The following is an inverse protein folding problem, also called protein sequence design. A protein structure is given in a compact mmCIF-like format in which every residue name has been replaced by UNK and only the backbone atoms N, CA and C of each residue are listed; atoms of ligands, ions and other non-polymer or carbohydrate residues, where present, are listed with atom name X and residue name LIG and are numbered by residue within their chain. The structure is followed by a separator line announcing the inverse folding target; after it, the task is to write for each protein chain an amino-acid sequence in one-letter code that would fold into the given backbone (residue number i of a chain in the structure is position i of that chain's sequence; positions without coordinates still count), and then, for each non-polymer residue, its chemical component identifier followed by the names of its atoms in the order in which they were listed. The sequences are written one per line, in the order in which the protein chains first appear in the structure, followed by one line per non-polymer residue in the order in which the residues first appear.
data_IF_129525666067
#
_entry.id   IF_129525666067
#
_cell.length_a   1.000
_cell.length_b   1.000
_cell.length_c   1.000
_cell.angle_alpha   90.00
_cell.angle_beta   90.00
_cell.angle_gamma   90.00
#
_symmetry.space_group_name_H-M   'P 1'
#
loop_
_entity.id
_entity.type
_entity.pdbx_description
1 polymer ?
#
# COMPACT_ATOMS: atom_id res chain seq x y z
N UNK A 1 33.36 -8.07 -1.03
CA UNK A 1 33.02 -6.98 -1.91
C UNK A 1 31.21 -6.98 -1.63
N UNK A 2 30.79 -6.40 -0.70
CA UNK A 2 28.93 -6.48 -0.18
C UNK A 2 28.07 -5.39 -1.25
N UNK A 3 27.21 -5.97 -2.56
CA UNK A 3 26.74 -4.92 -3.50
C UNK A 3 26.03 -3.81 -2.80
N UNK A 4 26.69 -2.58 -2.68
CA UNK A 4 26.24 -1.50 -2.02
C UNK A 4 25.24 -0.49 -2.70
N UNK A 5 24.60 -1.23 -3.94
CA UNK A 5 24.00 -0.68 -4.99
C UNK A 5 22.42 -1.31 -4.34
N UNK A 6 22.33 -1.92 -3.97
CA UNK A 6 21.07 -2.90 -3.09
C UNK A 6 20.85 -2.03 -1.80
N UNK A 7 21.40 -1.63 -1.00
CA UNK A 7 21.77 -1.25 0.40
C UNK A 7 20.66 0.16 0.80
N UNK A 8 20.74 1.28 -0.94
CA UNK A 8 20.10 2.33 -0.23
C UNK A 8 19.10 2.30 -0.84
N UNK A 9 18.61 1.73 -1.75
CA UNK A 9 17.53 1.25 -2.74
C UNK A 9 16.52 0.69 -1.37
N UNK A 10 17.15 -0.17 -0.73
CA UNK A 10 16.60 -1.15 0.30
C UNK A 10 16.60 -0.52 1.51
N UNK A 11 17.23 0.83 1.67
CA UNK A 11 16.92 1.10 3.14
C UNK A 11 15.96 2.38 3.05
N UNK A 12 15.94 2.55 1.67
CA UNK A 12 14.39 3.71 1.55
C UNK A 12 13.21 2.33 1.13
N UNK A 13 13.28 1.99 0.54
CA UNK A 13 12.22 0.46 0.23
C UNK A 13 11.95 -0.48 1.88
N UNK A 14 13.06 -0.49 2.45
CA UNK A 14 12.69 -1.14 3.66
C UNK A 14 12.52 -0.27 4.72
N UNK A 15 12.69 1.40 4.54
CA UNK A 15 12.06 2.50 5.87
C UNK A 15 10.81 2.46 4.94
N UNK A 16 10.34 2.21 4.41
CA UNK A 16 8.95 2.61 3.46
C UNK A 16 8.33 1.42 3.93
N UNK A 17 8.86 -0.08 2.96
CA UNK A 17 8.71 -1.24 3.43
C UNK A 17 8.82 -1.75 4.73
N UNK A 18 9.34 -0.99 5.65
CA UNK A 18 9.52 -1.66 6.74
C UNK A 18 8.69 -1.05 7.52
N UNK A 19 7.89 0.80 7.04
CA UNK A 19 6.83 0.56 7.93
C UNK A 19 5.47 0.28 6.76
N UNK A 20 5.64 -0.18 5.56
CA UNK A 20 4.33 -0.61 5.12
C UNK A 20 4.64 -2.78 5.09
N UNK A 21 5.45 -2.95 5.55
CA UNK A 21 5.39 -4.59 5.06
C UNK A 21 5.97 -5.19 6.70
N UNK A 22 6.09 -4.03 7.77
CA UNK A 22 6.09 -4.66 9.40
C UNK A 22 4.33 -4.42 10.04
N UNK A 23 3.77 -5.30 9.08
CA UNK A 23 2.33 -5.57 10.33
C UNK A 23 2.91 -5.89 11.62
N UNK A 24 2.79 -5.25 12.78
CA UNK A 24 2.82 -5.78 14.40
C UNK A 24 4.20 -5.05 14.59
N UNK A 25 4.14 -4.30 15.98
CA UNK A 25 3.54 -4.22 17.24
C UNK A 25 3.56 -3.22 18.56
N UNK A 26 2.73 -2.45 19.00
CA UNK A 26 3.25 -2.15 20.14
C UNK A 26 2.64 -1.83 21.53
N UNK A 27 3.13 -0.94 22.42
CA UNK A 27 2.09 0.08 23.17
C UNK A 27 3.08 0.82 23.78
N UNK A 28 2.19 2.20 24.11
CA UNK A 28 3.46 3.49 24.44
C UNK A 28 3.12 3.39 26.29
N UNK A 29 3.85 4.90 26.44
CA UNK A 29 3.70 5.38 27.58
C UNK A 29 4.06 6.99 27.35
N UNK A 30 3.41 7.95 27.98
CA UNK A 30 3.49 9.42 28.11
C UNK A 30 3.95 9.82 28.80
N UNK A 31 4.88 11.09 28.61
CA UNK A 31 4.95 12.30 29.89
C UNK A 31 5.95 13.21 29.15
N UNK A 32 5.64 14.50 29.28
CA UNK A 32 6.12 15.67 28.79
C UNK A 32 6.24 16.32 27.43
N UNK A 33 5.19 17.19 26.96
CA UNK A 33 5.83 17.71 25.70
C UNK A 33 6.89 18.61 25.04
N UNK A 34 7.41 18.02 24.43
CA UNK A 34 8.34 17.92 23.42
C UNK A 34 7.28 18.07 22.53
N UNK A 35 7.16 18.71 21.19
CA UNK A 35 6.96 19.04 20.42
C UNK A 35 6.18 18.15 19.49
N UNK A 36 5.58 16.91 19.27
CA UNK A 36 5.27 16.01 18.75
C UNK A 36 5.30 16.01 16.86
N UNK A 37 6.00 14.64 16.22
CA UNK A 37 6.50 15.07 14.80
C UNK A 37 5.06 15.11 14.44
N UNK A 38 3.97 15.03 14.55
CA UNK A 38 2.47 15.13 13.81
C UNK A 38 2.57 16.89 14.03
N UNK A 39 2.77 17.56 15.14
CA UNK A 39 2.82 19.15 14.70
C UNK A 39 3.90 19.76 13.89
N UNK A 40 4.33 19.15 13.36
CA UNK A 40 5.54 19.62 12.35
C UNK A 40 4.92 19.28 10.73
N UNK A 41 3.58 18.94 10.63
CA UNK A 41 3.34 18.54 9.29
C UNK A 41 2.77 19.69 8.46
N UNK A 42 3.28 20.18 7.37
CA UNK A 42 3.30 21.38 6.72
C UNK A 42 1.53 21.19 6.23
N UNK A 43 1.07 22.56 6.49
CA UNK A 43 -0.44 22.86 6.11
C UNK A 43 -0.33 22.20 4.52
N UNK A 44 0.48 22.28 3.54
CA UNK A 44 0.40 21.79 2.06
C UNK A 44 -0.04 20.35 2.01
N UNK A 45 0.48 19.20 3.00
CA UNK A 45 0.17 18.07 3.33
C UNK A 45 -1.68 17.84 3.45
N UNK A 46 -1.96 16.82 2.84
CA UNK A 46 -3.62 16.60 3.11
C UNK A 46 -3.94 15.14 3.53
N UNK A 47 -2.60 14.37 4.01
CA UNK A 47 -2.67 13.01 4.58
C UNK A 47 -1.23 12.95 5.26
N UNK A 48 -1.44 12.27 6.15
CA UNK A 48 -0.52 11.65 7.00
C UNK A 48 -0.47 10.14 7.66
N UNK A 49 0.52 9.18 8.07
CA UNK A 49 0.55 8.03 8.66
C UNK A 49 1.50 8.09 9.90
N UNK A 50 1.16 8.36 10.93
CA UNK A 50 1.97 7.94 12.34
C UNK A 50 2.55 6.87 12.69
N UNK A 51 3.22 6.25 13.22
CA UNK A 51 3.74 5.45 13.83
C UNK A 51 4.27 5.32 14.89
N UNK A 52 4.33 4.94 16.34
CA UNK A 52 4.96 5.01 17.38
C UNK A 52 5.54 3.71 17.64
N UNK A 53 6.87 4.41 16.84
CA UNK A 53 7.86 3.22 17.09
C UNK A 53 8.53 2.68 18.40
N UNK A 54 8.51 3.29 19.27
CA UNK A 54 9.04 2.75 20.71
C UNK A 54 8.48 1.79 21.67
N UNK A 55 6.52 2.20 21.34
CA UNK A 55 5.58 1.45 21.79
C UNK A 55 5.73 0.52 21.31
N UNK A 56 6.08 0.09 19.87
CA UNK A 56 6.06 -0.99 18.87
C UNK A 56 7.38 -1.74 19.39
N UNK A 57 8.39 -1.27 19.52
CA UNK A 57 9.65 -2.05 19.67
C UNK A 57 9.95 -2.35 21.01
N UNK A 58 8.78 -1.79 21.98
CA UNK A 58 8.65 -2.06 23.54
C UNK A 58 7.74 -3.30 23.96
N UNK A 59 6.92 -3.76 22.60
CA UNK A 59 5.72 -5.03 23.05
C UNK A 59 6.87 -6.27 22.86
N UNK A 60 6.00 -7.09 24.02
CA UNK A 60 6.32 -8.79 24.00
C UNK A 60 6.76 -9.37 23.27
N UNK A 61 5.44 -9.54 22.78
CA UNK A 61 5.39 -10.16 21.20
C UNK A 61 5.48 -9.78 20.09
N UNK A 62 5.89 -8.64 19.70
CA UNK A 62 7.00 -8.27 18.43
C UNK A 62 8.42 -8.32 19.26
N UNK A 63 8.47 -8.18 20.34
CA UNK A 63 10.10 -8.85 20.72
C UNK A 63 10.51 -10.17 21.04
N UNK A 64 9.40 -10.93 20.85
CA UNK A 64 9.86 -12.79 20.55
C UNK A 64 9.64 -12.84 19.17
N UNK A 65 9.35 -12.00 18.37
CA UNK A 65 9.14 -12.13 16.69
C UNK A 65 10.65 -11.76 16.25
N UNK A 66 11.20 -11.09 16.54
CA UNK A 66 12.18 -10.45 16.08
C UNK A 66 13.47 -10.61 17.35
N UNK A 67 14.06 -11.63 17.41
CA UNK A 67 14.99 -12.76 18.05
C UNK A 67 15.95 -13.08 17.34
N UNK A 68 17.17 -13.54 17.70
CA UNK A 68 17.83 -14.30 16.90
C UNK A 68 18.85 -13.41 16.30
N UNK A 69 20.27 -14.05 15.61
CA UNK A 69 21.41 -14.03 14.96
C UNK A 69 21.18 -12.77 13.72
N UNK A 70 20.37 -12.85 13.05
CA UNK A 70 19.96 -11.95 11.97
C UNK A 70 19.12 -10.91 12.77
N UNK A 71 18.78 -10.87 13.39
CA UNK A 71 18.41 -9.43 13.71
C UNK A 71 19.03 -8.33 14.68
N UNK A 72 19.59 -9.23 15.83
CA UNK A 72 20.75 -8.46 16.20
C UNK A 72 21.77 -7.94 15.32
N UNK A 73 21.85 -8.68 14.35
CA UNK A 73 22.74 -8.21 13.16
C UNK A 73 22.15 -6.63 12.58
N UNK A 74 21.29 -6.97 12.37
CA UNK A 74 20.53 -5.61 11.53
C UNK A 74 20.41 -4.62 12.42
N UNK A 75 20.02 -5.07 13.88
CA UNK A 75 20.63 -3.69 15.08
C UNK A 75 21.83 -2.97 15.13
N UNK A 76 22.44 -4.34 15.25
CA UNK A 76 23.74 -3.08 15.00
C UNK A 76 24.54 -2.58 14.08
N UNK A 77 23.65 -3.07 12.72
CA UNK A 77 24.04 -2.00 11.24
C UNK A 77 23.45 -1.31 11.76
N UNK A 78 22.47 -0.85 12.12
CA UNK A 78 21.57 0.31 11.88
C UNK A 78 22.40 1.44 13.24
N UNK A 79 22.40 0.57 14.04
CA UNK A 79 23.36 1.20 15.18
C UNK A 79 24.64 2.06 15.09
N UNK A 80 25.17 1.08 14.00
CA UNK A 80 26.94 1.25 13.33
C UNK A 80 26.44 2.89 12.53
N UNK A 81 25.11 2.62 11.76
CA UNK A 81 25.07 4.08 11.13
C UNK A 81 24.30 5.66 11.76
N UNK A 82 24.42 5.14 13.04
CA UNK A 82 23.55 5.76 14.09
C UNK A 82 22.34 5.99 14.05
N UNK A 83 21.30 5.24 13.52
CA UNK A 83 20.62 5.01 14.35
C UNK A 83 19.82 3.86 14.87
N UNK A 84 19.05 4.40 16.21
CA UNK A 84 19.05 3.23 17.25
C UNK A 84 17.18 3.38 17.12
N UNK A 85 16.77 2.04 16.86
CA UNK A 85 15.18 1.90 16.35
C UNK A 85 14.29 1.80 17.88
N UNK A 86 14.91 1.55 19.12
CA UNK A 86 14.49 1.49 20.38
C UNK A 86 14.23 2.65 21.09
N UNK A 87 15.50 3.89 20.16
CA UNK A 87 14.84 5.55 20.85
C UNK A 87 13.94 5.94 20.02
N UNK A 88 13.38 5.37 19.01
CA UNK A 88 12.93 6.61 17.66
C UNK A 88 11.39 6.50 18.54
N UNK A 89 10.91 7.64 18.95
CA UNK A 89 9.79 7.91 19.60
C UNK A 89 8.60 7.61 18.55
N UNK A 90 8.60 8.41 17.74
CA UNK A 90 7.76 8.25 16.39
C UNK A 90 8.33 8.31 15.14
N UNK A 91 7.35 7.86 13.96
CA UNK A 91 7.79 8.40 12.92
C UNK A 91 6.53 8.74 11.75
N UNK A 92 6.39 10.05 11.02
CA UNK A 92 5.34 10.29 10.57
C UNK A 92 5.54 10.34 9.02
N UNK A 93 5.09 9.64 8.30
CA UNK A 93 4.84 9.90 6.66
C UNK A 93 3.71 11.04 6.37
N UNK A 94 4.25 12.19 5.43
CA UNK A 94 3.49 12.74 4.74
C UNK A 94 3.11 12.89 3.62
N UNK A 95 2.09 13.36 3.03
CA UNK A 95 2.24 13.28 1.40
C UNK A 95 0.86 14.48 1.33
N UNK A 96 1.26 15.14 0.20
CA UNK A 96 -0.38 15.83 -0.41
C UNK A 96 -0.79 14.47 -1.79
N UNK A 97 -1.72 14.01 -1.60
CA UNK A 97 -3.02 12.74 -2.29
C UNK A 97 -2.92 13.31 -3.68
N UNK A 98 -3.33 14.88 -3.55
CA UNK A 98 -3.45 15.72 -5.52
C UNK A 98 -2.09 15.50 -6.24
N UNK A 99 -1.24 15.32 -5.56
CA UNK A 99 0.07 15.24 -6.17
C UNK A 99 1.02 14.47 -6.57
N UNK A 100 0.52 12.93 -5.83
CA UNK A 100 1.00 11.73 -5.92
C UNK A 100 0.52 11.36 -7.52
N UNK A 101 0.49 11.76 -8.27
CA UNK A 101 0.31 11.08 -9.66
C UNK A 101 1.68 11.33 -10.12
N UNK A 102 2.31 10.08 -9.69
CA UNK A 102 3.62 9.21 -10.91
C UNK A 102 4.03 10.41 -12.15
N UNK A 103 4.71 11.25 -11.63
CA UNK A 103 6.01 11.88 -12.26
C UNK A 103 7.47 12.13 -11.11
N UNK A 104 8.49 11.92 -11.41
CA UNK A 104 9.41 11.71 -10.25
C UNK A 104 9.95 13.20 -9.67
N UNK A 105 9.69 14.15 -10.57
CA UNK A 105 9.83 15.46 -10.59
C UNK A 105 8.73 16.71 -9.42
N UNK A 106 7.64 15.60 -9.03
CA UNK A 106 6.82 16.68 -8.15
C UNK A 106 6.55 15.94 -7.26
N UNK A 107 6.80 14.87 -6.44
CA UNK A 107 5.98 14.38 -5.41
C UNK A 107 5.93 14.96 -4.42
N UNK A 108 5.05 15.19 -3.66
CA UNK A 108 4.97 16.07 -2.14
C UNK A 108 4.89 14.94 -1.10
N UNK A 109 5.82 14.89 -0.96
CA UNK A 109 5.75 13.32 0.42
C UNK A 109 7.00 14.19 1.36
N UNK A 110 6.68 13.53 2.79
CA UNK A 110 8.02 13.47 3.70
C UNK A 110 7.76 12.86 4.71
N UNK A 111 8.98 12.77 5.35
CA UNK A 111 9.02 11.30 6.42
C UNK A 111 9.68 12.08 7.77
N UNK A 112 8.98 12.56 8.72
CA UNK A 112 9.36 13.41 10.10
C UNK A 112 9.94 11.87 11.22
N UNK A 113 10.76 12.01 11.52
CA UNK A 113 11.50 11.02 12.59
C UNK A 113 11.51 12.17 13.78
N UNK A 114 11.30 11.20 14.88
CA UNK A 114 10.99 11.42 16.46
C UNK A 114 12.41 10.63 16.73
N UNK A 115 13.23 10.94 17.64
CA UNK A 115 14.07 10.56 18.33
C UNK A 115 15.25 9.34 17.68
N UNK A 116 16.06 8.50 18.15
CA UNK A 116 16.90 7.52 17.71
C UNK A 116 17.56 7.79 16.68
N UNK A 117 18.01 9.05 16.10
CA UNK A 117 18.92 9.49 14.74
C UNK A 117 20.27 10.19 15.26
N UNK A 118 21.19 9.71 15.74
CA UNK A 118 22.71 10.22 15.46
C UNK A 118 22.93 11.07 14.22
N UNK A 119 22.52 12.51 14.14
CA UNK A 119 22.59 13.16 12.75
C UNK A 119 24.13 12.76 12.28
N UNK A 120 24.76 13.22 13.40
CA UNK A 120 26.59 12.86 12.81
C UNK A 120 26.97 11.67 12.00
N UNK A 121 26.82 11.03 12.80
CA UNK A 121 27.26 9.59 12.85
C UNK A 121 26.60 9.45 11.39
N UNK A 122 25.03 9.04 11.22
CA UNK A 122 24.46 8.57 9.95
C UNK A 122 25.07 9.70 8.75
N UNK A 123 25.07 11.03 9.02
CA UNK A 123 26.01 11.68 7.61
C UNK A 123 27.24 10.80 7.73
N UNK A 124 28.65 10.94 8.63
CA UNK A 124 29.52 10.21 8.79
C UNK A 124 29.48 8.46 7.47
N UNK A 125 28.54 7.93 8.01
CA UNK A 125 28.11 6.97 7.49
C UNK A 125 27.71 6.82 6.48
N UNK A 126 27.01 7.51 5.94
CA UNK A 126 26.47 7.68 4.18
C UNK A 126 27.87 8.54 3.81
N UNK A 127 28.85 9.00 4.11
CA UNK A 127 29.70 9.21 3.62
C UNK A 127 30.77 8.68 3.29
N UNK A 128 31.07 7.47 4.47
CA UNK A 128 31.91 6.19 4.44
C UNK A 128 30.93 5.36 3.23
N UNK A 129 29.87 4.92 2.90
CA UNK A 129 29.24 3.89 2.25
C UNK A 129 29.23 4.85 0.43
N UNK A 130 29.65 5.98 0.37
CA UNK A 130 29.86 6.40 -0.81
C UNK A 130 31.15 6.56 -1.56
N UNK A 131 31.61 5.45 -1.31
CA UNK A 131 33.05 5.56 -2.28
C UNK A 131 32.98 4.82 -3.68
N UNK A 132 32.96 6.49 -4.34
CA UNK A 132 33.12 5.91 -5.91
C UNK A 132 32.17 7.27 -6.18
N UNK A 133 31.20 7.36 -6.95
CA UNK A 133 30.75 8.34 -7.61
C UNK A 133 29.76 9.14 -7.03
N UNK A 134 29.65 8.52 -5.79
CA UNK A 134 28.42 8.75 -4.95
C UNK A 134 29.08 10.35 -3.76
N UNK A 135 29.05 11.31 -4.10
CA UNK A 135 29.02 12.29 -3.60
C UNK A 135 27.61 13.02 -2.49
N UNK A 136 27.85 13.20 -1.01
CA UNK A 136 26.89 13.50 -0.35
C UNK A 136 26.78 15.03 -0.85
N UNK A 137 26.23 15.89 -1.61
CA UNK A 137 25.95 17.15 -1.85
C UNK A 137 25.08 17.76 -0.28
N UNK A 138 25.57 18.84 0.10
CA UNK A 138 24.92 19.70 1.57
C UNK A 138 24.82 21.41 0.74
N UNK A 139 23.59 21.39 0.84
CA UNK A 139 22.88 22.76 0.86
C UNK A 139 22.22 23.42 1.77
N UNK A 140 22.36 24.66 2.65
CA UNK A 140 21.66 25.09 3.34
C UNK A 140 20.22 25.89 3.23
N UNK A 141 19.48 26.11 4.27
CA UNK A 141 18.07 27.22 4.39
C UNK A 141 17.47 26.93 5.59
N UNK A 142 17.74 28.26 5.81
CA UNK A 142 16.72 28.64 7.04
C UNK A 142 17.90 28.05 8.27
N UNK A 143 19.24 28.13 8.37
CA UNK A 143 19.89 27.95 9.23
C UNK A 143 20.55 26.79 9.27
N UNK A 144 19.72 25.72 8.67
CA UNK A 144 19.96 23.84 8.91
C UNK A 144 20.99 23.58 7.41
N UNK A 145 21.63 22.74 7.68
CA UNK A 145 22.24 21.74 6.47
C UNK A 145 20.87 20.62 6.17
N UNK A 146 20.70 21.11 4.67
CA UNK A 146 20.17 20.09 4.15
C UNK A 146 20.92 18.67 3.02
N UNK A 147 21.29 17.61 3.45
CA UNK A 147 22.03 16.44 2.79
C UNK A 147 21.44 15.82 1.33
N UNK A 148 21.73 15.93 0.22
CA UNK A 148 21.39 14.69 -1.06
C UNK A 148 22.22 14.33 -1.74
N UNK A 149 21.87 13.17 -1.89
CA UNK A 149 23.02 12.14 -2.74
C UNK A 149 23.29 13.03 -4.32
N UNK A 150 23.93 13.36 -5.22
CA UNK A 150 24.61 13.81 -6.10
C UNK A 150 24.03 12.79 -7.16
N UNK A 151 24.86 11.43 -6.79
CA UNK A 151 24.71 10.27 -7.61
C UNK A 151 24.23 9.07 -8.25
N UNK A 152 22.78 9.30 -7.52
CA UNK A 152 21.89 8.24 -8.11
C UNK A 152 20.60 8.72 -8.41
N UNK A 153 20.40 7.79 -9.60
CA UNK A 153 19.02 7.32 -9.81
C UNK A 153 18.01 7.92 -9.94
N UNK A 154 17.20 8.24 -11.40
CA UNK A 154 15.79 8.90 -11.19
C UNK A 154 14.93 9.00 -10.55
N UNK A 155 14.57 7.76 -10.27
CA UNK A 155 14.10 7.27 -8.57
C UNK A 155 13.75 7.75 -7.41
N UNK A 156 15.46 7.97 -7.17
CA UNK A 156 16.07 8.48 -6.08
C UNK A 156 16.37 10.25 -5.83
N UNK A 157 16.89 10.39 -7.16
CA UNK A 157 16.70 11.96 -7.39
C UNK A 157 16.11 12.58 -6.94
N UNK A 158 15.99 13.81 -5.85
CA UNK A 158 15.31 14.23 -4.86
C UNK A 158 15.14 13.86 -3.11
N UNK A 159 15.81 12.70 -3.07
CA UNK A 159 15.44 12.34 -1.78
C UNK A 159 16.56 13.27 -1.16
N UNK A 160 15.85 14.31 0.09
CA UNK A 160 16.99 15.04 0.79
C UNK A 160 16.65 14.59 2.12
N UNK A 161 17.89 15.03 3.27
CA UNK A 161 17.58 14.86 4.52
C UNK A 161 18.01 15.86 5.10
N UNK A 162 17.73 16.28 6.44
CA UNK A 162 17.46 17.38 7.50
C UNK A 162 17.56 16.58 8.61
N UNK A 163 18.27 17.65 9.80
CA UNK A 163 18.26 17.19 11.34
C UNK A 163 18.17 18.09 11.83
N UNK A 164 16.96 18.61 12.57
CA UNK A 164 16.57 19.44 13.50
C UNK A 164 16.88 19.20 14.80
N UNK A 165 16.90 20.32 15.55
CA UNK A 165 17.26 20.34 16.89
C UNK A 165 16.00 19.44 17.33
N UNK A 166 16.03 19.28 18.97
CA UNK A 166 15.35 18.14 19.78
C UNK A 166 15.39 16.83 18.93
N UNK A 167 15.98 16.25 18.49
CA UNK A 167 15.85 14.78 18.20
C UNK A 167 15.12 14.26 16.59
N UNK A 168 14.95 15.44 15.93
CA UNK A 168 14.07 15.66 15.02
C UNK A 168 15.01 15.18 13.80
N UNK A 169 14.66 14.53 12.92
CA UNK A 169 15.22 14.20 11.19
C UNK A 169 14.31 14.29 10.40
N UNK A 170 14.58 14.58 9.17
CA UNK A 170 13.59 14.96 8.54
C UNK A 170 14.13 14.47 6.96
N UNK A 171 12.79 13.61 6.85
CA UNK A 171 13.97 13.06 5.03
C UNK A 171 12.65 13.04 3.99
N UNK A 172 13.01 13.70 2.51
CA UNK A 172 11.66 13.82 1.89
C UNK A 172 12.02 14.41 0.39
N UNK A 173 11.37 14.99 -0.26
CA UNK A 173 11.50 16.20 -1.31
C UNK A 173 12.16 17.36 -0.75
N UNK A 174 12.65 18.03 -1.42
CA UNK A 174 13.43 18.99 -1.30
C UNK A 174 12.57 20.51 -0.58
N UNK A 175 11.56 20.37 -1.36
CA UNK A 175 10.30 21.27 -0.86
C UNK A 175 9.90 20.48 0.43
N UNK A 176 9.54 19.47 0.52
CA UNK A 176 9.36 19.06 1.82
C UNK A 176 9.88 19.59 3.09
N UNK A 177 11.32 19.13 3.06
CA UNK A 177 11.84 19.56 3.90
C UNK A 177 11.70 21.19 4.33
N UNK A 178 11.99 21.78 3.27
CA UNK A 178 11.63 23.19 3.14
C UNK A 178 10.49 23.87 4.04
N UNK A 179 9.41 22.87 3.79
CA UNK A 179 8.11 23.63 4.50
C UNK A 179 7.93 22.99 5.80
N UNK A 180 8.93 21.66 5.85
CA UNK A 180 8.74 21.23 7.78
C UNK A 180 9.68 21.91 8.64
N UNK A 181 10.91 22.94 8.00
CA UNK A 181 11.79 23.41 8.34
C UNK A 181 11.10 24.73 8.44
N UNK A 182 10.34 25.21 8.36
CA UNK A 182 9.11 26.53 8.17
C UNK A 182 8.55 26.31 9.34
N UNK A 183 7.86 25.07 9.02
CA UNK A 183 6.83 25.09 10.28
C UNK A 183 7.67 24.78 11.81
N UNK A 184 8.99 23.73 11.85
CA UNK A 184 9.45 23.77 13.34
C UNK A 184 10.04 25.91 13.16
N UNK A 185 10.58 26.19 12.24
CA UNK A 185 10.84 27.93 13.31
C UNK A 185 9.76 28.72 13.23
N UNK A 186 8.59 27.82 12.94
CA UNK A 186 7.36 29.02 13.62
C UNK A 186 6.80 30.11 12.27
N UNK A 187 7.75 29.86 10.96
CA UNK A 187 8.01 30.28 9.87
C UNK A 187 6.59 30.36 8.69
N UNK A 188 5.74 28.90 8.92
CA UNK A 188 4.78 28.53 8.63
C UNK A 188 3.66 27.95 9.72
N UNK A 189 2.40 27.55 8.79
CA UNK A 189 1.42 26.99 10.04
C UNK A 189 1.83 25.46 9.47
N UNK A 190 1.14 24.83 10.19
CA UNK A 190 1.14 23.25 10.59
C UNK A 190 0.12 23.01 10.11
N UNK A 191 -0.09 21.76 9.23
CA UNK A 191 -1.65 21.13 9.13
C UNK A 191 -2.25 21.18 9.59
N UNK A 192 -3.29 21.63 9.26
CA UNK A 192 -4.69 22.06 10.08
C UNK A 192 -6.03 21.94 8.79
N UNK A 193 -6.76 21.02 8.96
CA UNK A 193 -7.78 19.79 8.38
C UNK A 193 -8.59 19.36 8.99
N UNK A 194 -10.07 20.21 9.25
CA UNK A 194 -11.08 20.04 9.90
C UNK A 194 -11.64 18.38 9.74
N UNK A 195 -11.44 17.71 8.33
CA UNK A 195 -11.66 16.58 8.04
C UNK A 195 -11.04 15.84 8.45
N UNK A 196 -9.64 15.52 8.27
CA UNK A 196 -8.57 15.11 9.16
C UNK A 196 -8.75 14.83 10.38
N UNK A 197 -9.48 16.05 11.55
CA UNK A 197 -9.00 16.24 12.68
C UNK A 197 -10.28 15.33 13.57
N UNK A 198 -11.35 15.63 12.25
CA UNK A 198 -12.60 14.72 12.17
C UNK A 198 -12.62 13.11 12.58
N UNK A 199 -11.83 12.47 11.36
CA UNK A 199 -11.98 11.20 11.34
C UNK A 199 -10.75 10.85 12.56
N UNK A 200 -9.94 11.76 12.69
CA UNK A 200 -8.60 11.38 14.08
C UNK A 200 -9.32 11.05 14.63
N UNK A 201 -10.26 12.01 15.41
CA UNK A 201 -11.04 12.22 16.89
C UNK A 201 -12.00 10.73 16.86
N UNK A 202 -12.01 9.70 15.98
CA UNK A 202 -13.27 9.07 15.84
C UNK A 202 -12.25 7.50 16.16
N UNK A 203 -11.24 7.93 15.74
CA UNK A 203 -9.92 6.30 15.87
C UNK A 203 -9.14 6.53 17.25
N UNK A 204 -8.72 5.58 17.78
CA UNK A 204 -7.91 5.31 18.68
C UNK A 204 -6.31 6.18 18.31
N UNK A 205 -6.17 7.34 18.36
CA UNK A 205 -4.99 8.06 18.18
C UNK A 205 -3.85 7.95 19.57
N UNK A 206 -4.52 7.10 20.13
CA UNK A 206 -3.09 6.32 21.38
C UNK A 206 -2.65 5.19 20.83
N UNK A 207 -3.14 4.21 19.82
CA UNK A 207 -3.05 3.32 19.00
C UNK A 207 -1.64 3.36 18.82
N UNK A 208 -0.77 2.40 18.05
CA UNK A 208 0.24 2.22 17.60
C UNK A 208 1.06 2.97 15.98
N UNK A 209 0.20 3.20 15.42
CA UNK A 209 -0.29 3.66 14.12
C UNK A 209 -1.60 3.88 13.86
N UNK A 210 -1.24 5.57 13.19
CA UNK A 210 -2.63 5.47 12.47
C UNK A 210 -2.58 6.28 11.34
N UNK A 211 -3.77 6.65 10.47
CA UNK A 211 -3.48 7.30 9.34
C UNK A 211 -5.04 8.14 9.12
N UNK A 212 -4.45 9.30 8.48
CA UNK A 212 -5.72 10.60 8.38
C UNK A 212 -5.50 10.72 6.84
N UNK A 213 -6.28 10.66 6.16
CA UNK A 213 -5.98 11.36 4.78
C UNK A 213 -7.34 11.68 4.33
N UNK A 214 -7.58 12.87 3.39
CA UNK A 214 -8.35 13.90 2.84
C UNK A 214 -8.52 13.08 1.42
N UNK A 215 -9.71 12.39 0.52
CA UNK A 215 -9.62 11.85 -0.86
C UNK A 215 -9.87 12.90 -1.68
N UNK A 216 -8.31 12.65 -2.61
CA UNK A 216 -8.17 13.61 -3.71
C UNK A 216 -9.50 13.57 -4.65
N UNK A 217 -9.60 14.43 -5.39
CA UNK A 217 -11.11 14.47 -6.39
C UNK A 217 -11.31 13.77 -7.71
N UNK A 218 -10.13 13.25 -7.71
CA UNK A 218 -9.29 12.21 -8.44
C UNK A 218 -10.52 10.77 -8.31
N UNK A 219 -10.00 10.46 -7.07
CA UNK A 219 -10.47 9.41 -6.38
C UNK A 219 -12.48 9.55 -5.69
N UNK A 220 -12.49 10.72 -5.49
CA UNK A 220 -13.95 10.60 -5.81
C UNK A 220 -14.73 10.82 -7.02
N UNK A 221 -13.83 10.97 -8.21
CA UNK A 221 -14.78 10.94 -9.42
C UNK A 221 -14.20 9.22 -10.00
N UNK A 222 -13.76 8.40 -9.68
CA UNK A 222 -13.56 7.27 -9.66
C UNK A 222 -14.49 6.34 -8.72
N UNK A 223 -14.71 6.97 -7.46
CA UNK A 223 -15.84 6.06 -6.43
C UNK A 223 -17.27 6.44 -7.18
N UNK A 224 -17.32 7.69 -7.81
CA UNK A 224 -18.73 7.94 -8.52
C UNK A 224 -18.78 7.30 -9.59
N UNK A 225 -17.95 7.11 -10.52
CA UNK A 225 -17.86 6.05 -11.96
C UNK A 225 -17.97 4.75 -11.36
N UNK A 226 -17.10 4.09 -10.03
CA UNK A 226 -18.09 2.49 -9.62
C UNK A 226 -19.01 2.38 -9.11
N UNK A 227 -19.42 3.37 -8.73
CA UNK A 227 -20.97 3.36 -7.75
C UNK A 227 -22.21 3.35 -8.26
N UNK A 228 -22.07 3.74 -9.97
CA UNK A 228 -22.66 3.53 -11.19
C UNK A 228 -23.29 1.67 -11.27
N UNK A 229 -22.34 1.06 -10.75
CA UNK A 229 -22.34 -0.17 -11.14
C UNK A 229 -22.90 -0.83 -9.53
N UNK A 230 -24.30 -0.94 -9.42
CA UNK A 230 -24.46 -2.00 -8.22
C UNK A 230 -23.84 -3.41 -8.41
N UNK A 231 -23.45 -3.65 -7.13
CA UNK A 231 -22.17 -5.28 -6.99
C UNK A 231 -23.62 -5.72 -6.03
N UNK A 232 -24.17 -7.20 -7.65
CA UNK A 232 -25.18 -7.85 -6.17
C UNK A 232 -26.03 -7.29 -5.86
N UNK A 233 -26.91 -5.99 -6.36
CA UNK A 233 -28.20 -5.71 -5.88
C UNK A 233 -28.27 -4.39 -4.88
N UNK A 234 -26.48 -4.48 -4.43
CA UNK A 234 -25.91 -3.33 -3.32
C UNK A 234 -25.62 -2.02 -4.07
N UNK A 235 -25.95 -0.83 -3.91
CA UNK A 235 -25.68 0.17 -4.47
C UNK A 235 -24.45 0.82 -2.87
N UNK A 236 -23.64 0.69 -3.72
CA UNK A 236 -22.36 1.74 -3.27
C UNK A 236 -21.95 3.52 -3.52
N UNK A 237 -23.16 3.91 -4.03
CA UNK A 237 -23.11 4.93 -4.34
C UNK A 237 -23.00 6.15 -3.12
N UNK A 238 -23.47 5.45 -2.08
CA UNK A 238 -23.07 7.09 -0.79
C UNK A 238 -22.10 6.92 -0.39
N UNK A 239 -20.73 5.94 -1.17
CA UNK A 239 -19.37 5.88 -0.72
C UNK A 239 -18.90 7.17 -1.58
N UNK A 240 -19.33 7.49 -2.87
CA UNK A 240 -18.99 8.43 -3.27
C UNK A 240 -18.50 9.62 -3.16
N UNK A 241 -19.22 10.14 -1.51
CA UNK A 241 -19.29 11.07 -0.74
C UNK A 241 -18.26 11.31 0.11
N UNK A 242 -17.31 10.20 0.26
CA UNK A 242 -16.25 10.13 1.42
C UNK A 242 -15.79 11.11 0.65
N UNK A 243 -15.19 11.90 2.30
CA UNK A 243 -14.12 13.23 2.16
C UNK A 243 -12.94 12.71 2.97
N UNK A 244 -12.95 12.52 3.43
CA UNK A 244 -12.10 11.80 4.85
C UNK A 244 -11.57 10.26 5.38
N UNK A 245 -11.08 9.77 5.53
CA UNK A 245 -10.87 8.63 5.77
C UNK A 245 -9.47 8.81 6.95
N UNK A 246 -9.44 8.07 8.13
CA UNK A 246 -8.72 7.61 9.00
C UNK A 246 -8.94 6.68 9.52
N UNK A 247 -7.69 5.71 9.80
CA UNK A 247 -7.72 4.66 10.60
C UNK A 247 -6.99 4.49 11.50
N UNK A 248 -6.85 3.31 12.43
CA UNK A 248 -6.17 3.18 13.78
C UNK A 248 -5.56 1.65 13.98
N UNK A 249 -4.87 1.32 14.18
CA UNK A 249 -4.44 -0.10 15.08
C UNK A 249 -4.03 0.06 16.24
N UNK A 250 -4.33 -0.63 17.18
CA UNK A 250 -3.92 -0.89 18.43
C UNK A 250 -4.16 -2.09 19.39
N UNK A 251 -3.76 -2.51 20.26
CA UNK A 251 -3.36 -3.77 20.82
C UNK A 251 -4.23 -3.62 22.68
N UNK A 252 -5.38 -3.60 22.52
CA UNK A 252 -5.98 -4.00 24.05
C UNK A 252 -5.81 -5.32 24.61
N UNK A 253 -5.53 -4.82 26.29
CA UNK A 253 -5.21 -6.14 26.73
C UNK A 253 -4.05 -6.81 26.67
N UNK A 254 -2.78 -6.46 26.11
CA UNK A 254 -1.68 -6.68 25.61
C UNK A 254 -1.68 -8.22 24.60
N UNK A 255 -3.40 -8.20 24.28
CA UNK A 255 -3.54 -9.95 23.29
C UNK A 255 -4.15 -9.88 22.36
N UNK A 256 -5.20 -8.54 22.18
CA UNK A 256 -6.38 -7.95 20.77
C UNK A 256 -6.04 -7.29 20.22
N UNK A 257 -5.71 -7.62 19.26
CA UNK A 257 -5.79 -6.36 17.67
C UNK A 257 -6.81 -5.27 17.51
N UNK A 258 -7.02 -4.31 17.88
CA UNK A 258 -8.09 -3.29 17.49
C UNK A 258 -7.77 -2.98 16.62
N UNK A 259 -8.32 -2.62 15.02
CA UNK A 259 -8.19 -1.53 14.48
C UNK A 259 -10.09 -1.24 14.06
N UNK A 260 -9.44 0.24 14.08
CA UNK A 260 -10.92 1.18 13.52
C UNK A 260 -10.74 1.93 12.30
N UNK A 261 -11.55 1.77 11.10
CA UNK A 261 -11.89 3.30 10.66
C UNK A 261 -12.78 3.72 10.42
N UNK A 262 -12.52 5.31 10.41
CA UNK A 262 -13.35 6.24 10.62
C UNK A 262 -13.61 6.95 8.95
N UNK A 263 -14.79 6.94 8.82
CA UNK A 263 -15.12 7.56 7.08
C UNK A 263 -15.96 8.46 7.33
N UNK A 264 -15.36 9.79 6.67
CA UNK A 264 -16.11 11.33 6.73
C UNK A 264 -16.69 11.30 5.37
N UNK A 265 -18.24 11.58 5.41
CA UNK A 265 -19.14 11.55 4.19
C UNK A 265 -19.63 12.84 4.40
N UNK A 266 -20.10 13.69 2.96
CA UNK A 266 -20.34 15.39 2.46
C UNK A 266 -21.60 15.15 3.71
N UNK A 267 -22.21 14.23 3.78
CA UNK A 267 -23.56 14.26 5.30
C UNK A 267 -23.59 13.31 5.88
N UNK A 268 -24.69 13.57 6.65
CA UNK A 268 -25.42 12.67 7.58
C UNK A 268 -26.05 11.59 7.16
N UNK A 269 -26.64 12.27 5.91
CA UNK A 269 -27.73 11.25 5.63
C UNK A 269 -26.74 10.38 4.58
N UNK A 270 -25.80 10.63 3.82
CA UNK A 270 -25.01 10.00 2.99
C UNK A 270 -24.40 8.81 4.04
N UNK A 271 -23.51 9.42 5.38
CA UNK A 271 -23.13 8.07 6.62
C UNK A 271 -23.99 7.70 6.95
N UNK A 272 -25.77 7.31 6.96
CA UNK A 272 -25.92 6.45 7.16
C UNK A 272 -26.83 5.77 6.12
N UNK A 273 -26.82 5.95 4.84
CA UNK A 273 -27.04 5.18 3.73
C UNK A 273 -25.62 4.02 3.92
N UNK A 274 -24.05 4.95 3.50
CA UNK A 274 -23.15 3.80 3.65
C UNK A 274 -23.14 3.24 5.09
N UNK A 275 -23.79 3.41 6.28
CA UNK A 275 -23.54 2.31 7.15
C UNK A 275 -24.22 0.96 6.90
N UNK A 276 -25.43 1.39 6.30
CA UNK A 276 -26.49 0.41 6.04
C UNK A 276 -26.13 -0.30 4.93
N UNK A 277 -25.35 -0.06 4.16
CA UNK A 277 -24.66 -0.94 2.74
C UNK A 277 -23.84 -1.22 3.18
N UNK A 278 -22.72 -1.22 4.58
CA UNK A 278 -22.12 -1.97 5.26
C UNK A 278 -22.41 -3.12 5.78
N UNK A 279 -23.75 -2.60 6.89
CA UNK A 279 -24.19 -3.46 7.24
C UNK A 279 -24.94 -4.90 7.07
N UNK A 280 -25.51 -4.36 5.82
CA UNK A 280 -25.68 -5.67 4.53
C UNK A 280 -24.81 -6.22 4.30
N UNK A 281 -23.64 -5.85 3.50
CA UNK A 281 -23.10 -6.25 2.82
C UNK A 281 -22.15 -7.43 3.99
N UNK A 282 -22.21 -6.71 5.06
CA UNK A 282 -21.30 -7.83 5.91
C UNK A 282 -22.12 -9.12 6.56
N UNK A 283 -23.91 -8.94 6.48
CA UNK A 283 -24.83 -9.83 6.85
C UNK A 283 -25.09 -10.71 5.54
N UNK A 284 -24.86 -10.41 4.39
CA UNK A 284 -24.76 -11.25 3.53
C UNK A 284 -23.61 -11.76 3.41
N UNK A 285 -22.21 -11.59 3.92
CA UNK A 285 -21.15 -12.24 3.69
C UNK A 285 -21.33 -13.40 4.56
N UNK A 286 -21.94 -12.84 5.79
CA UNK A 286 -22.09 -14.18 7.18
C UNK A 286 -22.93 -14.89 6.87
N UNK A 287 -24.32 -14.36 6.41
CA UNK A 287 -25.80 -15.19 6.34
C UNK A 287 -26.06 -15.76 4.68
N UNK A 288 -25.35 -14.95 4.22
CA UNK A 288 -25.40 -15.66 2.78
C UNK A 288 -24.66 -16.90 2.45
N UNK A 289 -24.23 -17.00 2.84
CA UNK A 289 -23.07 -18.50 2.13
C UNK A 289 -21.84 -18.24 1.72
N UNK A 290 -21.58 -16.77 1.76
CA UNK A 290 -20.33 -16.37 0.98
C UNK A 290 -19.34 -16.70 1.26
N UNK A 291 -18.98 -17.46 2.85
CA UNK A 291 -17.93 -17.17 3.93
C UNK A 291 -17.39 -18.66 3.29
N UNK A 292 -18.75 -20.06 3.16
CA UNK A 292 -18.70 -21.32 3.07
C UNK A 292 -17.83 -20.94 1.36
N UNK A 293 -17.93 -19.84 0.75
CA UNK A 293 -17.82 -20.19 -0.74
C UNK A 293 -16.09 -19.82 -0.69
N UNK A 294 -15.52 -18.85 -0.02
CA UNK A 294 -14.22 -18.50 0.31
C UNK A 294 -13.14 -19.27 0.95
N UNK A 295 -13.87 -19.68 2.21
CA UNK A 295 -12.98 -20.64 2.78
C UNK A 295 -13.16 -22.02 2.13
N UNK A 296 -11.63 -22.68 2.21
CA UNK A 296 -10.48 -24.05 1.87
C UNK A 296 -11.34 -24.70 2.86
N UNK A 297 -11.53 -24.81 4.10
CA UNK A 297 -12.00 -26.08 5.09
C UNK A 297 -12.78 -24.97 6.27
N UNK A 298 -13.33 -25.85 6.70
CA UNK A 298 -14.11 -25.54 8.32
C UNK A 298 -13.14 -24.73 8.95
N UNK A 299 -11.93 -25.20 9.36
CA UNK A 299 -11.02 -24.06 10.22
C UNK A 299 -11.48 -22.22 9.77
N UNK A 300 -10.71 -22.82 8.67
CA UNK A 300 -10.53 -21.25 7.65
C UNK A 300 -12.13 -20.39 7.78
N UNK A 301 -13.31 -21.29 7.70
CA UNK A 301 -14.80 -20.75 7.54
C UNK A 301 -15.41 -20.41 8.88
N UNK A 302 -14.48 -21.07 10.31
CA UNK A 302 -14.85 -20.53 11.52
C UNK A 302 -14.07 -19.28 11.58
N UNK A 303 -12.90 -19.49 11.65
CA UNK A 303 -11.69 -18.08 11.61
C UNK A 303 -12.80 -16.66 10.94
N UNK A 304 -12.77 -17.08 9.63
CA UNK A 304 -13.91 -16.04 8.62
C UNK A 304 -14.92 -15.40 9.68
N UNK A 305 -15.92 -16.23 9.89
CA UNK A 305 -17.12 -15.65 10.56
C UNK A 305 -16.79 -15.40 11.84
N UNK A 306 -15.82 -15.58 12.71
CA UNK A 306 -15.23 -15.20 13.73
C UNK A 306 -14.73 -13.65 13.40
N UNK A 307 -14.03 -13.08 12.27
CA UNK A 307 -13.48 -12.36 12.00
C UNK A 307 -14.62 -11.37 11.61
N UNK A 308 -15.67 -11.79 10.95
CA UNK A 308 -16.94 -10.50 10.65
C UNK A 308 -17.85 -10.74 11.38
N UNK A 309 -18.04 -11.64 12.34
CA UNK A 309 -18.81 -11.37 13.53
C UNK A 309 -18.05 -10.24 14.37
N UNK A 310 -17.05 -9.87 14.75
CA UNK A 310 -16.11 -8.75 15.67
C UNK A 310 -16.09 -7.53 14.65
N UNK A 311 -16.49 -7.99 13.24
CA UNK A 311 -16.93 -6.28 12.73
C UNK A 311 -18.33 -5.51 12.83
N UNK A 312 -17.94 -4.44 14.08
CA UNK A 312 -18.92 -3.41 13.93
C UNK A 312 -18.65 -2.29 13.33
N UNK A 313 -20.16 -1.74 12.89
CA UNK A 313 -20.24 -0.47 11.91
C UNK A 313 -21.23 0.62 12.65
N UNK A 314 -21.04 1.60 13.15
CA UNK A 314 -21.52 2.45 13.35
C UNK A 314 -21.98 3.62 12.79
N UNK A 315 -22.86 4.77 12.62
CA UNK A 315 -22.16 6.32 12.51
C UNK A 315 -22.94 7.26 13.49
N UNK A 316 -22.09 8.51 13.66
CA UNK A 316 -22.04 9.76 14.06
C UNK A 316 -22.37 10.77 13.96
N UNK A 317 -23.44 11.36 13.52
CA UNK A 317 -23.12 12.86 12.47
C UNK A 317 -22.65 12.49 11.01
N UNK A 318 -22.00 12.52 10.08
CA UNK A 318 -21.67 12.54 9.04
C UNK A 318 -20.36 11.73 9.04
N UNK A 319 -20.23 11.38 10.13
CA UNK A 319 -19.07 9.63 10.07
C UNK A 319 -19.42 8.63 10.44
N UNK A 320 -19.22 7.41 9.45
CA UNK A 320 -18.69 6.07 10.06
C UNK A 320 -17.75 5.82 10.43
N UNK A 321 -18.18 4.77 11.21
CA UNK A 321 -17.26 4.11 11.92
C UNK A 321 -17.10 2.33 11.40
N UNK A 322 -16.21 1.77 11.06
CA UNK A 322 -15.40 0.20 11.65
C UNK A 322 -14.74 0.20 12.60
N UNK A 323 -15.17 -0.82 13.48
CA UNK A 323 -14.41 -1.34 14.42
C UNK A 323 -13.97 -3.20 14.12
N UNK A 324 -12.62 -3.48 13.97
CA UNK A 324 -12.80 -4.87 14.39
C UNK A 324 -11.47 -5.48 15.48
N UNK A 325 -12.01 -6.26 16.23
CA UNK A 325 -11.38 -6.86 17.16
C UNK A 325 -10.76 -8.45 16.88
N UNK A 326 -9.70 -8.08 16.85
CA UNK A 326 -8.81 -9.75 15.67
C UNK A 326 -9.13 -10.99 16.80
N UNK A 327 -10.07 -10.78 17.98
CA UNK A 327 -10.41 -12.15 18.72
C UNK A 327 -9.60 -12.82 19.34
N UNK A 328 -8.37 -13.49 18.04
CA UNK A 328 -7.80 -14.76 17.81
C UNK A 328 -6.45 -14.24 18.32
N UNK A 329 -5.73 -15.07 19.00
CA UNK A 329 -4.28 -15.20 18.98
C UNK A 329 -4.06 -15.36 18.13
N UNK A 330 -4.06 -14.67 16.85
CA UNK A 330 -3.04 -14.98 15.47
C UNK A 330 -2.18 -14.86 15.52
N UNK A 331 -1.29 -15.56 15.09
CA UNK A 331 0.22 -15.36 14.65
C UNK A 331 0.09 -14.00 13.67
N UNK A 332 0.90 -13.41 13.57
CA UNK A 332 1.38 -11.75 13.22
C UNK A 332 1.08 -11.69 11.16
N UNK A 333 0.82 -13.30 10.96
CA UNK A 333 0.33 -13.14 9.75
C UNK A 333 -1.09 -13.28 9.15
N UNK A 334 -1.70 -12.86 10.20
CA UNK A 334 -3.43 -12.39 10.11
C UNK A 334 -3.47 -11.11 10.29
N UNK A 335 -2.56 -9.98 11.30
CA UNK A 335 -2.67 -9.03 11.19
C UNK A 335 -1.72 -8.43 9.70
N UNK A 336 -0.96 -8.94 9.18
CA UNK A 336 -0.39 -8.64 7.42
C UNK A 336 -1.54 -8.45 6.45
N UNK A 337 -2.65 -9.68 6.89
CA UNK A 337 -3.60 -9.97 5.68
C UNK A 337 -4.99 -8.80 6.24
N UNK A 338 -4.57 -8.61 7.12
CA UNK A 338 -5.88 -7.24 7.30
C UNK A 338 -5.16 -6.15 6.88
N UNK A 339 -4.03 -5.71 7.28
CA UNK A 339 -2.99 -4.76 6.48
C UNK A 339 -3.28 -4.67 4.99
N UNK A 340 -2.81 -6.05 4.55
CA UNK A 340 -3.43 -5.53 2.84
C UNK A 340 -5.02 -5.60 2.54
N UNK A 341 -5.98 -6.13 3.45
CA UNK A 341 -7.23 -5.68 3.52
C UNK A 341 -7.43 -4.03 3.28
N UNK A 342 -7.09 -3.77 4.41
CA UNK A 342 -7.15 -1.82 4.27
C UNK A 342 -6.25 -1.40 3.61
N UNK A 343 -4.87 -2.00 3.01
CA UNK A 343 -4.55 -1.16 1.35
C UNK A 343 -5.24 -1.39 0.35
N UNK A 344 -6.11 -2.31 0.31
CA UNK A 344 -6.88 -2.59 -0.37
C UNK A 344 -8.43 -1.60 -0.85
N UNK A 345 -8.48 -1.40 0.29
CA UNK A 345 -9.70 -1.07 0.46
C UNK A 345 -9.28 1.08 1.01
N UNK A 346 -8.40 1.46 1.67
CA UNK A 346 -8.23 2.45 1.45
C UNK A 346 -7.68 3.46 0.57
N UNK A 347 -8.74 2.83 -0.77
CA UNK A 347 -7.82 3.75 -1.74
C UNK A 347 -6.85 3.04 -2.47
N UNK A 348 -6.61 3.62 -4.11
CA UNK A 348 -5.07 2.35 -4.80
C UNK A 348 -4.08 2.59 -4.22
N UNK A 349 -3.15 1.69 -4.01
CA UNK A 349 -2.29 1.86 -3.42
C UNK A 349 -1.31 2.67 -3.87
N UNK A 350 -0.60 3.49 -3.15
CA UNK A 350 0.50 4.83 -3.56
C UNK A 350 1.27 4.17 -4.44
N UNK A 351 1.29 2.77 -5.21
CA UNK A 351 1.57 2.23 -5.67
C UNK A 351 0.73 1.81 -6.85
N UNK A 352 0.20 2.68 -7.84
CA UNK A 352 -0.77 2.27 -8.79
C UNK A 352 -0.31 1.81 -9.57
N UNK A 353 1.02 1.18 -10.10
CA UNK A 353 1.53 0.39 -10.80
C UNK A 353 1.25 -0.90 -9.98
N UNK A 354 -0.06 -1.69 -10.60
CA UNK A 354 -0.33 -2.56 -10.22
C UNK A 354 0.60 -3.58 -9.70
N UNK A 355 0.71 -4.35 -8.62
CA UNK A 355 2.04 -5.39 -8.85
C UNK A 355 1.95 -6.37 -9.86
N UNK A 356 2.76 -6.88 -10.09
CA UNK A 356 2.99 -8.38 -10.85
C UNK A 356 2.25 -9.22 -10.08
N UNK A 357 2.01 -9.30 -8.77
CA UNK A 357 1.14 -10.33 -7.77
C UNK A 357 -0.37 -9.46 -7.62
N UNK A 358 -0.56 -8.06 -7.74
CA UNK A 358 -2.06 -7.62 -7.67
C UNK A 358 -2.23 -8.38 -9.34
N UNK A 359 -1.73 -7.68 -10.05
CA UNK A 359 -2.28 -8.58 -11.58
C UNK A 359 -2.17 -9.70 -11.90
N UNK A 360 -1.89 -10.61 -11.48
CA UNK A 360 -1.73 -12.05 -11.27
C UNK A 360 -2.75 -12.57 -10.67
N UNK A 361 -3.02 -12.50 -9.14
CA UNK A 361 -4.96 -12.17 -8.42
C UNK A 361 -5.94 -12.06 -9.10
N UNK A 362 -5.56 -10.96 -9.83
CA UNK A 362 -6.70 -10.48 -10.80
C UNK A 362 -6.85 -11.47 -12.01
N UNK A 363 -6.59 -11.76 -12.63
CA UNK A 363 -6.59 -12.51 -13.44
C UNK A 363 -6.45 -13.84 -13.27
N UNK A 364 -5.96 -14.67 -12.01
CA UNK A 364 -6.30 -15.60 -11.47
C UNK A 364 -8.01 -15.59 -11.33
N UNK A 365 -8.99 -14.87 -11.18
CA UNK A 365 -10.02 -14.60 -10.68
C UNK A 365 -11.02 -14.42 -12.08
N UNK A 366 -10.45 -14.46 -12.74
CA UNK A 366 -11.21 -14.08 -14.10
C UNK A 366 -11.83 -15.11 -15.09
N UNK A 367 -13.09 -14.48 -15.48
CA UNK A 367 -14.03 -15.76 -15.99
C UNK A 367 -14.60 -15.14 -17.10
N UNK A 368 -14.53 -16.03 -18.49
CA UNK A 368 -14.35 -17.46 -18.77
C UNK A 368 -12.90 -17.79 -18.47
N UNK A 369 -12.07 -17.21 -18.87
CA UNK A 369 -10.77 -17.43 -18.94
C UNK A 369 -9.89 -16.85 -17.94
N UNK A 370 -9.33 -17.99 -16.76
CA UNK A 370 -8.76 -17.68 -16.20
C UNK A 370 -6.65 -17.57 -16.22
N UNK A 371 -6.11 -16.40 -15.78
CA UNK A 371 -4.31 -16.96 -16.02
C UNK A 371 -3.89 -16.53 -14.73
N UNK A 372 -3.07 -18.00 -15.13
CA UNK A 372 -2.71 -18.49 -13.90
C UNK A 372 -1.33 -18.63 -13.57
N UNK A 373 -0.73 -18.21 -14.67
CA UNK A 373 0.86 -17.74 -15.49
C UNK A 373 1.21 -17.09 -16.60
N UNK A 374 1.88 -16.44 -16.16
CA UNK A 374 2.49 -15.83 -17.94
C UNK A 374 4.02 -15.63 -17.96
N UNK A 375 4.61 -15.32 -18.75
CA UNK A 375 5.90 -15.23 -19.53
C UNK A 375 5.79 -14.22 -21.00
N UNK A 376 6.77 -13.23 -20.94
CA UNK A 376 7.11 -12.94 -22.47
C UNK A 376 8.46 -12.96 -22.31
N UNK A 377 8.81 -13.18 -23.37
CA UNK A 377 10.58 -13.03 -23.88
C UNK A 377 11.29 -11.88 -24.43
N UNK A 378 11.87 -10.76 -23.72
CA UNK A 378 12.19 -9.85 -24.34
C UNK A 378 13.01 -9.84 -25.69
N UNK A 379 13.93 -11.04 -25.73
CA UNK A 379 14.61 -11.69 -27.07
C UNK A 379 13.76 -11.72 -28.45
N UNK A 380 12.04 -12.31 -28.51
CA UNK A 380 11.48 -13.03 -29.02
C UNK A 380 9.99 -12.64 -29.32
N UNK A 381 9.95 -11.95 -28.33
CA UNK A 381 8.22 -11.44 -27.59
C UNK A 381 7.47 -12.73 -27.23
N UNK A 382 8.08 -13.90 -27.69
CA UNK A 382 7.39 -15.12 -27.06
C UNK A 382 6.80 -15.12 -25.85
N UNK A 383 5.28 -15.22 -25.89
CA UNK A 383 4.68 -15.08 -24.89
C UNK A 383 4.39 -16.40 -24.39
N UNK A 384 3.79 -17.14 -23.19
CA UNK A 384 3.46 -18.21 -22.48
C UNK A 384 2.56 -17.66 -21.54
N UNK A 385 1.12 -17.97 -21.73
CA UNK A 385 -0.23 -18.12 -20.61
C UNK A 385 -0.47 -19.16 -20.15
N UNK A 386 -0.61 -19.85 -18.91
CA UNK A 386 -0.96 -20.63 -18.12
C UNK A 386 -2.58 -20.51 -18.20
N UNK A 387 -3.39 -20.95 -19.00
CA UNK A 387 -5.05 -20.40 -18.55
C UNK A 387 -5.78 -21.68 -18.61
N UNK A 388 -6.68 -21.09 -17.31
CA UNK A 388 -7.87 -22.18 -17.00
C UNK A 388 -8.91 -21.38 -17.72
N UNK A 389 -9.76 -22.86 -18.38
CA UNK A 389 -11.16 -22.57 -18.81
C UNK A 389 -12.27 -22.80 -17.17
N UNK A 390 -12.40 -21.89 -16.58
CA UNK A 390 -13.62 -21.91 -15.72
C UNK A 390 -15.10 -22.41 -16.55
N UNK A 391 -15.53 -22.53 -17.27
CA UNK A 391 -16.58 -23.19 -17.68
C UNK A 391 -16.62 -24.43 -17.56
N UNK A 392 -18.23 -24.75 -17.87
CA UNK A 392 -18.52 -26.24 -17.95
C UNK A 392 -18.99 -26.56 -19.08
N UNK A 393 -18.56 -25.92 -20.35
CA UNK A 393 -18.22 -26.24 -21.91
C UNK A 393 -16.52 -26.14 -22.17
N UNK A 394 -16.66 -26.62 -23.53
CA UNK A 394 -14.90 -26.26 -23.97
C UNK A 394 -14.80 -25.17 -24.71
N UNK A 395 -13.64 -24.72 -24.91
CA UNK A 395 -13.21 -23.02 -25.86
C UNK A 395 -12.50 -23.56 -26.75
N UNK A 396 -12.34 -22.28 -27.65
CA UNK A 396 -11.44 -22.73 -28.38
C UNK A 396 -11.07 -21.10 -28.74
N UNK A 397 -9.89 -20.51 -28.15
CA UNK A 397 -9.26 -19.38 -28.03
C UNK A 397 -8.64 -18.93 -29.41
N UNK A 398 -9.62 -18.11 -30.39
CA UNK A 398 -8.98 -17.72 -31.43
C UNK A 398 -8.51 -16.82 -31.53
N UNK A 399 -8.33 -16.02 -30.57
CA UNK A 399 -7.27 -14.17 -30.84
C UNK A 399 -7.24 -14.42 -29.17
N UNK A 400 -5.76 -13.45 -29.16
CA UNK A 400 -5.28 -13.28 -27.96
C UNK A 400 -4.42 -11.92 -28.23
N UNK A 401 -4.96 -10.50 -27.38
CA UNK A 401 -4.43 -9.41 -28.40
C UNK A 401 -4.03 -8.70 -26.77
N UNK A 402 -2.25 -8.44 -27.01
CA UNK A 402 -1.62 -7.68 -25.67
C UNK A 402 -1.05 -6.20 -26.46
N UNK A 403 -2.01 -4.95 -25.37
CA UNK A 403 -1.98 -3.96 -26.15
C UNK A 403 -2.43 -3.37 -27.48
N UNK A 404 -3.25 -4.01 -27.87
CA UNK A 404 -4.38 -3.81 -29.26
C UNK A 404 -3.48 -5.34 -30.09
N UNK A 405 -1.90 -5.73 -29.78
CA UNK A 405 -1.74 -5.71 -30.87
C UNK A 405 -1.45 -7.87 -31.01
N UNK A 406 -2.62 -8.27 -31.60
CA UNK A 406 -2.58 -9.76 -32.02
C UNK A 406 -1.58 -10.72 -31.71
N UNK A 407 -1.32 -11.53 -30.97
CA UNK A 407 -0.06 -12.82 -30.91
C UNK A 407 -0.55 -13.49 -31.77
N UNK A 408 0.73 -13.90 -32.52
CA UNK A 408 0.84 -14.76 -33.63
C UNK A 408 1.63 -16.35 -33.50
N UNK A 409 0.68 -17.08 -34.12
CA UNK A 409 1.48 -18.44 -34.28
C UNK A 409 0.31 -19.06 -32.87
N UNK A 410 -0.73 -18.97 -32.38
CA UNK A 410 -1.38 -19.42 -31.42
C UNK A 410 -1.20 -20.90 -31.14
N UNK A 411 -0.28 -21.13 -30.03
CA UNK A 411 -0.62 -22.66 -29.96
C UNK A 411 -1.55 -23.10 -28.86
N UNK A 412 -1.72 -24.58 -29.09
CA UNK A 412 -2.41 -25.32 -27.97
C UNK A 412 -4.23 -24.83 -27.74
N UNK A 413 -4.46 -23.91 -28.05
CA UNK A 413 -5.48 -22.87 -28.16
C UNK A 413 -7.36 -23.43 -28.02
N UNK A 414 -7.14 -24.72 -27.68
CA UNK A 414 -8.18 -25.73 -27.18
C UNK A 414 -8.32 -26.18 -25.90
N UNK A 415 -9.42 -25.43 -24.84
CA UNK A 415 -9.52 -26.21 -23.64
C UNK A 415 -10.81 -26.81 -23.52
N UNK A 416 -10.66 -27.70 -23.14
CA UNK A 416 -11.87 -28.11 -22.44
C UNK A 416 -12.55 -27.97 -21.13
N UNK A 417 -13.73 -27.84 -20.77
CA UNK A 417 -14.32 -27.81 -19.51
C UNK A 417 -13.08 -28.16 -18.43
N UNK A 418 -13.65 -26.65 -17.67
CA UNK A 418 -11.97 -26.76 -16.28
C UNK A 418 -10.69 -27.29 -16.57
N UNK A 419 -10.26 -27.02 -17.91
CA UNK A 419 -9.13 -27.65 -18.29
C UNK A 419 -8.53 -26.50 -18.08
N UNK A 420 -7.18 -26.78 -18.00
CA UNK A 420 -6.05 -25.94 -17.33
C UNK A 420 -4.72 -26.40 -18.42
N UNK A 421 -4.18 -25.19 -19.31
CA UNK A 421 -3.61 -25.60 -20.49
C UNK A 421 -2.58 -24.34 -20.51
N UNK A 422 -1.34 -24.54 -20.78
CA UNK A 422 -0.56 -23.30 -21.80
C UNK A 422 -0.72 -23.06 -22.97
N UNK A 423 -1.03 -21.83 -23.21
CA UNK A 423 -1.16 -20.66 -24.64
C UNK A 423 -0.11 -20.57 -25.03
N UNK A 424 0.51 -19.95 -26.12
CA UNK A 424 1.57 -19.84 -26.12
C UNK A 424 1.60 -19.11 -28.00
N UNK A 425 2.62 -17.90 -28.18
CA UNK A 425 2.46 -17.39 -29.15
C UNK A 425 3.12 -16.10 -29.21
N UNK A 426 3.17 -15.58 -30.06
CA UNK A 426 4.50 -14.64 -30.23
C UNK A 426 4.26 -12.90 -30.55
N UNK A 427 4.31 -12.09 -29.72
CA UNK A 427 3.66 -10.74 -29.74
C UNK A 427 4.64 -10.37 -31.15
N UNK A 428 3.92 -9.44 -32.40
CA UNK A 428 4.32 -8.63 -33.22
C UNK A 428 5.49 -7.90 -32.91
N UNK A 429 6.31 -7.34 -33.84
CA UNK A 429 7.31 -5.89 -33.90
C UNK A 429 6.12 -4.88 -33.38
N UNK A 430 6.73 -4.10 -32.30
CA UNK A 430 6.43 -2.81 -31.54
C UNK A 430 5.85 -3.38 -30.25
N UNK A 431 5.21 -4.12 -29.43
CA UNK A 431 4.79 -4.09 -28.49
C UNK A 431 6.17 -5.61 -27.77
N UNK A 432 6.94 -5.54 -28.21
CA UNK A 432 8.28 -6.44 -27.37
C UNK A 432 8.67 -5.57 -26.09
N UNK A 433 8.58 -6.86 -24.70
CA UNK A 433 9.14 -6.49 -23.71
C UNK A 433 10.38 -5.88 -23.43
N UNK A 434 10.59 -5.52 -22.73
CA UNK A 434 11.83 -4.41 -22.68
C UNK A 434 13.37 -5.61 -22.55
N UNK A 435 14.13 -4.95 -21.57
CA UNK A 435 15.28 -6.09 -21.59
C UNK A 435 15.10 -6.66 -20.67
N UNK A 436 15.81 -8.16 -20.64
CA UNK A 436 15.47 -9.18 -19.71
C UNK A 436 15.31 -8.96 -17.66
N UNK A 437 14.06 -8.79 -17.54
CA UNK A 437 13.62 -7.79 -15.87
C UNK A 437 13.15 -7.29 -16.13
N UNK A 438 13.39 -6.32 -16.97
CA UNK A 438 12.61 -5.19 -17.33
C UNK A 438 10.62 -5.74 -16.74
N UNK A 439 10.06 -4.58 -16.73
CA UNK A 439 8.37 -4.51 -16.34
C UNK A 439 7.67 -4.47 -17.49
N UNK A 440 6.80 -5.05 -17.78
CA UNK A 440 5.77 -4.66 -18.76
C UNK A 440 4.26 -4.61 -18.34
N UNK A 441 3.23 -4.10 -19.13
CA UNK A 441 2.07 -3.52 -18.62
C UNK A 441 0.93 -4.14 -19.84
N UNK A 442 0.15 -5.15 -19.99
CA UNK A 442 -0.48 -4.90 -21.19
C UNK A 442 -1.88 -5.10 -20.93
N UNK A 443 -2.47 -4.34 -21.72
CA UNK A 443 -4.13 -4.32 -22.07
C UNK A 443 -3.85 -6.02 -22.85
N UNK A 444 -4.79 -6.97 -21.93
CA UNK A 444 -5.02 -8.24 -22.42
C UNK A 444 -6.62 -8.53 -23.33
N UNK A 445 -6.84 -8.84 -24.66
CA UNK A 445 -8.51 -9.47 -24.80
C UNK A 445 -8.26 -11.00 -25.48
N UNK A 446 -8.55 -11.36 -25.01
CA UNK A 446 -9.22 -12.90 -25.47
C UNK A 446 -9.99 -12.85 -26.40
N UNK A 447 -10.04 -13.53 -27.65
CA UNK A 447 -11.30 -13.29 -28.32
C UNK A 447 -11.27 -15.25 -28.26
N UNK A 448 -12.82 -15.60 -28.31
CA UNK A 448 -12.70 -17.10 -28.41
C UNK A 448 -14.65 -17.38 -28.94
N UNK A 449 -14.14 -18.85 -29.01
CA UNK A 449 -15.79 -19.34 -29.31
C UNK A 449 -15.84 -20.69 -28.18
N UNK A 450 -17.37 -20.71 -28.18
CA UNK A 450 -18.12 -22.20 -27.53
C UNK A 450 -18.59 -22.53 -28.34
N UNK A 451 -19.37 -23.87 -27.50
CA UNK A 451 -19.91 -24.84 -29.18
C UNK A 451 -20.82 -23.86 -29.76
N UNK A 452 -21.98 -22.95 -28.91
CA UNK A 452 -23.14 -22.28 -29.46
C UNK A 452 -22.78 -20.79 -29.81
N UNK A 453 -21.48 -20.28 -29.66
CA UNK A 453 -21.32 -18.89 -29.82
C UNK A 453 -20.01 -19.10 -30.04
N UNK A 454 -20.03 -17.65 -31.08
CA UNK A 454 -18.32 -17.36 -32.30
C UNK A 454 -18.10 -16.58 -31.75
N UNK A 455 -16.96 -15.87 -31.65
CA UNK A 455 -16.19 -14.80 -31.78
C UNK A 455 -16.42 -13.74 -30.39
N UNK A 456 -16.83 -14.59 -29.04
CA UNK A 456 -16.88 -13.92 -27.88
C UNK A 456 -15.77 -12.86 -27.56
N UNK A 457 -15.44 -12.19 -26.50
CA UNK A 457 -14.26 -11.52 -26.28
C UNK A 457 -14.64 -11.26 -24.58
N UNK A 458 -13.13 -11.63 -24.13
CA UNK A 458 -13.11 -11.30 -22.58
C UNK A 458 -12.04 -10.11 -22.45
N UNK A 459 -12.56 -9.10 -21.66
CA UNK A 459 -11.72 -7.89 -21.74
C UNK A 459 -11.33 -7.93 -20.38
N UNK A 460 -10.12 -7.68 -19.92
CA UNK A 460 -9.90 -7.79 -18.69
C UNK A 460 -9.75 -6.11 -18.26
N UNK A 461 -10.31 -5.55 -17.28
CA UNK A 461 -10.16 -4.18 -16.56
C UNK A 461 -8.85 -4.15 -15.81
N UNK A 462 -7.83 -4.62 -15.52
CA UNK A 462 -6.20 -4.85 -15.56
C UNK A 462 -5.21 -4.59 -16.58
N UNK A 463 -4.68 -4.20 -16.32
CA UNK A 463 -3.25 -4.76 -17.62
C UNK A 463 -2.65 -5.86 -16.77
N UNK A 464 -2.51 -7.09 -17.79
CA UNK A 464 -1.04 -8.10 -17.10
C UNK A 464 0.23 -7.71 -17.15
N UNK A 465 0.49 -7.62 -15.82
CA UNK A 465 1.57 -6.89 -15.45
C UNK A 465 2.95 -7.80 -15.30
N UNK A 466 4.05 -7.94 -15.73
CA UNK A 466 5.13 -8.91 -15.66
C UNK A 466 6.74 -8.57 -15.67
N UNK A 467 7.16 -9.06 -15.55
CA UNK A 467 8.92 -8.95 -16.12
C UNK A 467 9.00 -9.89 -17.48
N UNK A 468 9.92 -9.47 -18.29
CA UNK A 468 10.58 -9.88 -19.24
C UNK A 468 11.48 -10.90 -19.20
N UNK A 469 11.21 -12.25 -19.52
CA UNK A 469 12.69 -13.32 -19.30
C UNK A 469 13.67 -13.10 -20.26
#
# INVERSE_FOLDING_TARGET
MVNCGRLSGLLLVMAVSALLLFGCAGNGGSGGSAKEAISLIPAKANGYILVKVKDIMADADVKAQFRGPAYEEAMKQYTDAGIDLEKIESAVLFLNSNQAQYSSDSNYFGLIIKGGIDGSKFVSYLKQQGSGSRVLGETSYNGYSIYYDQGWDPLTQGLHIAFLGDGFTVLGSEQSIKDVIDVYKGNAKPLNNAALDRVKGKIDSNGWAYVAMAIPDSMKSQLKQSSSQSYQGVSIESFASVEAVGASISKKGGKVFTSEIAMQFGSEADASKSQKVLDAGRNLVLEGGMVSQIARDETEKAALEAILSSVSVSSSGDVVMLKYDSGLEYSSAGVAQILLLYASFAGPSPSSSVTADQSKLYWKSMTPISIMGYTVSSETGFAQLDLQNVLNEDITITSITFAGTELTGLTDANLSAGQRKTVSGTVREGVICGSPGASYSYHVVFTYNTRNLLGKQEIGDKDLIGKCT
#
